data_IF_845650650951
#
_entry.id   IF_845650650951
#
_cell.length_a   1.000
_cell.length_b   1.000
_cell.length_c   1.000
_cell.angle_alpha   90.00
_cell.angle_beta   90.00
_cell.angle_gamma   90.00
#
_symmetry.space_group_name_H-M   'P 1'
#
loop_
_entity.id
_entity.type
_entity.pdbx_description
1 polymer ?
#
# COMPACT_ATOMS: atom_id res chain seq x y z
N UNK A 1 -20.63 6.31 -5.19
CA UNK A 1 -19.01 7.17 -6.42
C UNK A 1 -19.26 8.18 -6.55
N UNK A 2 -20.17 9.10 -6.61
CA UNK A 2 -20.56 10.56 -7.17
C UNK A 2 -19.79 11.62 -6.03
N UNK A 3 -20.21 11.03 -5.16
CA UNK A 3 -19.18 11.87 -4.01
C UNK A 3 -17.39 11.50 -3.77
N UNK A 4 -17.44 10.68 -3.76
CA UNK A 4 -15.99 10.05 -3.88
C UNK A 4 -15.22 10.83 -4.92
N UNK A 5 -16.03 10.75 -6.49
CA UNK A 5 -15.13 11.55 -7.29
C UNK A 5 -15.13 12.72 -7.46
N UNK A 6 -16.16 13.48 -6.96
CA UNK A 6 -16.27 14.98 -6.67
C UNK A 6 -14.90 15.46 -5.66
N UNK A 7 -14.84 14.57 -4.66
CA UNK A 7 -13.84 14.70 -3.53
C UNK A 7 -12.54 14.81 -4.34
N UNK A 8 -12.26 13.75 -5.18
CA UNK A 8 -10.92 13.37 -5.78
C UNK A 8 -10.60 14.18 -7.36
N UNK A 9 -11.54 14.63 -7.81
CA UNK A 9 -11.70 15.33 -9.34
C UNK A 9 -10.37 16.58 -9.03
N UNK A 10 -10.48 17.68 -8.23
CA UNK A 10 -9.28 18.71 -7.88
C UNK A 10 -7.83 17.72 -8.00
N UNK A 11 -7.80 16.74 -7.15
CA UNK A 11 -6.46 15.90 -7.02
C UNK A 11 -5.59 15.25 -7.86
N UNK A 12 -6.84 14.34 -8.63
CA UNK A 12 -5.98 13.13 -9.98
C UNK A 12 -6.61 13.60 -11.18
N UNK A 13 -5.69 13.86 -11.90
CA UNK A 13 -6.49 14.16 -13.46
C UNK A 13 -7.14 13.16 -14.31
N UNK A 14 -7.18 12.16 -14.05
CA UNK A 14 -8.29 11.08 -14.68
C UNK A 14 -8.85 10.18 -13.18
N UNK A 15 -10.17 10.27 -13.25
CA UNK A 15 -10.72 9.32 -12.27
C UNK A 15 -11.91 8.24 -13.08
N UNK A 16 -11.64 7.14 -13.09
CA UNK A 16 -12.74 6.07 -13.73
C UNK A 16 -13.05 5.34 -12.27
N UNK A 17 -14.61 5.48 -12.72
CA UNK A 17 -15.70 4.35 -12.28
C UNK A 17 -16.14 3.54 -12.72
N UNK A 18 -15.72 2.00 -11.92
CA UNK A 18 -16.16 0.72 -12.65
C UNK A 18 -17.52 0.70 -11.61
N UNK A 19 -18.48 0.12 -12.28
CA UNK A 19 -19.28 -0.12 -11.43
C UNK A 19 -19.60 -1.99 -11.08
N UNK A 20 -18.77 -2.55 -12.59
CA UNK A 20 -18.96 -3.83 -12.27
C UNK A 20 -17.41 -4.31 -12.15
N UNK A 21 -17.15 -4.82 -11.12
CA UNK A 21 -15.77 -5.33 -11.01
C UNK A 21 -15.49 -5.94 -12.27
N UNK A 22 -16.08 -6.93 -12.90
CA UNK A 22 -15.63 -7.77 -13.82
C UNK A 22 -14.65 -7.10 -15.45
N UNK A 23 -15.37 -5.86 -15.09
CA UNK A 23 -14.24 -4.69 -16.28
C UNK A 23 -13.32 -4.54 -15.65
N UNK A 24 -12.62 -4.60 -14.31
CA UNK A 24 -11.09 -4.43 -13.90
C UNK A 24 -10.33 -4.95 -15.17
N UNK A 25 -9.85 -5.63 -15.21
CA UNK A 25 -9.08 -6.59 -15.90
C UNK A 25 -8.89 -5.52 -17.50
N UNK A 26 -9.84 -5.23 -18.29
CA UNK A 26 -10.04 -4.39 -19.09
C UNK A 26 -9.26 -3.27 -18.82
N UNK A 27 -9.71 -2.53 -17.90
CA UNK A 27 -9.86 -1.37 -17.43
C UNK A 27 -8.13 -1.19 -17.30
N UNK A 28 -7.70 -2.04 -16.26
CA UNK A 28 -6.02 -2.09 -16.39
C UNK A 28 -5.06 -2.13 -17.23
N UNK A 29 -5.52 -2.50 -18.27
CA UNK A 29 -4.39 -2.82 -19.56
C UNK A 29 -4.94 -1.72 -20.35
N UNK A 30 -6.23 -0.48 -20.50
CA UNK A 30 -6.48 0.20 -21.39
C UNK A 30 -6.29 1.22 -20.62
N UNK A 31 -5.96 1.86 -19.52
CA UNK A 31 -5.90 3.10 -18.61
C UNK A 31 -4.51 3.21 -17.55
N UNK A 32 -3.99 2.10 -17.68
CA UNK A 32 -3.03 1.73 -16.28
C UNK A 32 -2.85 2.88 -15.08
N UNK A 33 -4.10 2.61 -13.79
CA UNK A 33 -3.98 3.65 -13.45
C UNK A 33 -2.64 3.47 -12.25
N UNK A 34 -1.92 4.35 -11.71
CA UNK A 34 -1.70 4.54 -10.97
C UNK A 34 -1.93 4.01 -9.35
N UNK A 35 -3.13 4.29 -9.34
CA UNK A 35 -3.90 3.83 -7.47
C UNK A 35 -5.06 2.95 -8.10
N UNK A 36 -5.85 2.38 -7.47
CA UNK A 36 -7.32 1.65 -7.50
C UNK A 36 -7.63 1.50 -5.80
N UNK A 37 -9.07 2.58 -5.52
CA UNK A 37 -9.71 2.45 -4.55
C UNK A 37 -10.54 1.19 -4.79
N UNK A 38 -10.61 0.18 -4.25
CA UNK A 38 -11.22 -0.94 -4.45
C UNK A 38 -12.45 -1.23 -3.05
N UNK A 39 -13.50 -1.05 -3.23
CA UNK A 39 -14.04 -1.61 -2.29
C UNK A 39 -14.62 -3.07 -2.12
N UNK A 40 -14.43 -3.62 -0.97
CA UNK A 40 -14.47 -4.96 -0.38
C UNK A 40 -15.82 -5.47 -0.62
N UNK A 41 -16.12 -4.68 -0.47
CA UNK A 41 -18.54 -5.71 -1.08
C UNK A 41 -18.59 -4.95 -1.92
N UNK A 42 -18.80 -5.50 -3.25
CA UNK A 42 -19.24 -5.48 -4.85
C UNK A 42 -20.89 -5.99 -4.57
N UNK A 43 -21.31 -6.95 -3.56
CA UNK A 43 -22.50 -7.41 -3.91
C UNK A 43 -23.48 -7.18 -2.61
N UNK A 44 -25.09 -6.42 -2.68
CA UNK A 44 -25.53 -6.85 -1.42
C UNK A 44 -26.55 -7.58 -0.73
N UNK A 45 -25.57 -8.36 -0.82
CA UNK A 45 -26.13 -9.98 -0.52
C UNK A 45 -25.77 -10.62 0.51
N UNK A 46 -24.27 -10.22 -0.33
CA UNK A 46 -23.52 -11.89 1.50
C UNK A 46 -22.29 -11.07 1.60
N UNK A 47 -22.18 -10.27 2.71
CA UNK A 47 -20.47 -9.63 2.87
C UNK A 47 -19.37 -10.31 3.06
N UNK A 48 -19.23 -11.49 2.28
CA UNK A 48 -18.04 -12.04 2.71
C UNK A 48 -17.00 -11.57 3.01
N UNK A 49 -16.38 -10.12 2.40
CA UNK A 49 -15.66 -9.61 2.17
C UNK A 49 -14.09 -10.23 1.08
N UNK A 50 -14.94 -11.43 0.68
CA UNK A 50 -13.47 -12.11 -0.08
C UNK A 50 -13.57 -12.09 -1.74
N UNK A 51 -14.60 -11.32 -2.15
CA UNK A 51 -14.97 -10.62 -3.13
C UNK A 51 -13.75 -9.74 -3.67
N UNK A 52 -13.71 -8.65 -2.09
CA UNK A 52 -12.79 -7.67 -2.60
C UNK A 52 -11.09 -8.05 -2.36
N UNK A 53 -10.78 -9.17 -1.56
CA UNK A 53 -9.32 -9.83 -1.85
C UNK A 53 -9.18 -10.62 -3.08
N UNK A 54 -10.30 -11.12 -3.42
CA UNK A 54 -10.30 -12.13 -5.06
C UNK A 54 -9.69 -10.82 -6.13
N UNK A 55 -10.43 -9.60 -6.00
CA UNK A 55 -9.86 -8.31 -6.82
C UNK A 55 -8.54 -7.75 -6.47
N UNK A 56 -8.63 -7.65 -5.36
CA UNK A 56 -7.01 -7.29 -5.10
C UNK A 56 -5.61 -8.21 -5.39
N UNK A 57 -5.96 -9.69 -5.57
CA UNK A 57 -5.21 -10.44 -6.21
C UNK A 57 -4.94 -10.55 -7.79
N UNK A 58 -6.32 -10.55 -8.20
CA UNK A 58 -6.43 -10.30 -10.07
C UNK A 58 -5.97 -8.90 -10.05
N UNK A 59 -5.99 -7.54 -8.90
CA UNK A 59 -5.21 -6.29 -9.83
C UNK A 59 -3.70 -5.97 -9.76
N UNK A 60 -3.16 -7.33 -8.28
CA UNK A 60 -1.65 -7.21 -8.01
C UNK A 60 -1.25 -8.14 -9.48
N UNK A 61 -1.93 -8.70 -9.79
CA UNK A 61 -1.24 -10.38 -10.85
C UNK A 61 -1.26 -9.92 -11.83
N UNK A 62 -2.18 -8.85 -12.30
CA UNK A 62 -2.10 -8.09 -13.78
C UNK A 62 -1.49 -6.85 -13.77
N UNK A 63 -1.60 -6.47 -12.74
CA UNK A 63 -0.40 -5.20 -12.68
C UNK A 63 -0.02 -4.62 -11.59
N UNK A 64 1.14 -4.96 -11.24
CA UNK A 64 1.84 -5.33 -9.85
C UNK A 64 2.04 -4.25 -9.46
N UNK A 65 2.34 -2.74 -10.29
CA UNK A 65 2.86 -1.88 -9.98
C UNK A 65 1.53 -0.71 -9.63
N UNK A 66 0.30 -1.03 -9.94
CA UNK A 66 -0.64 -0.38 -9.78
C UNK A 66 -0.64 -0.45 -7.97
N UNK A 67 -1.12 0.58 -7.49
CA UNK A 67 -1.00 0.51 -6.03
C UNK A 67 -2.75 0.52 -5.64
N UNK A 68 -3.14 -0.45 -4.32
CA UNK A 68 -4.75 -0.88 -4.38
C UNK A 68 -4.61 -0.26 -2.78
N UNK A 69 -5.63 0.51 -2.78
CA UNK A 69 -6.22 0.98 -1.48
C UNK A 69 -7.57 0.34 -1.20
N UNK A 70 -7.91 -0.27 -0.02
CA UNK A 70 -9.12 -0.98 0.22
C UNK A 70 -9.99 -0.15 1.05
N UNK A 71 -11.48 0.18 0.49
CA UNK A 71 -12.01 1.17 0.87
C UNK A 71 -13.60 -0.12 1.83
N UNK A 72 -13.12 -0.06 2.75
CA UNK A 72 -14.28 -1.78 3.70
C UNK A 72 -15.00 -0.58 4.91
N UNK A 73 -16.23 -1.40 5.19
CA UNK A 73 -17.11 -1.01 6.24
C UNK A 73 -15.64 -1.48 7.55
N UNK A 74 -16.54 -1.05 9.24
CA UNK A 74 -16.04 -1.04 10.26
C UNK A 74 -15.82 -2.40 10.76
N UNK A 75 -16.68 -3.38 9.63
CA UNK A 75 -16.58 -4.77 10.28
C UNK A 75 -15.81 -5.82 9.63
N UNK A 76 -15.13 -4.95 8.81
CA UNK A 76 -14.65 -6.08 8.21
C UNK A 76 -13.31 -5.53 7.98
N UNK A 77 -12.44 -4.58 9.00
CA UNK A 77 -11.21 -4.52 9.08
C UNK A 77 -10.09 -5.82 9.44
N UNK A 78 -10.42 -6.76 9.67
CA UNK A 78 -9.80 -8.09 9.70
C UNK A 78 -9.32 -8.49 8.35
N UNK A 79 -10.31 -8.21 7.68
CA UNK A 79 -10.11 -8.68 6.11
C UNK A 79 -9.40 -7.78 5.70
N UNK A 80 -9.47 -6.03 5.58
CA UNK A 80 -8.62 -5.12 5.57
C UNK A 80 -7.39 -5.78 5.54
N UNK A 81 -6.92 -6.35 6.79
CA UNK A 81 -5.64 -6.12 7.59
C UNK A 81 -5.21 -7.56 6.36
N UNK A 82 -6.08 -8.86 6.26
CA UNK A 82 -5.43 -9.68 5.09
C UNK A 82 -4.98 -8.95 3.97
N UNK A 83 -5.39 -8.16 3.55
CA UNK A 83 -5.46 -7.54 2.19
C UNK A 83 -4.41 -7.05 2.29
N UNK A 84 -3.70 -6.05 3.25
CA UNK A 84 -2.35 -5.24 3.67
C UNK A 84 -1.47 -6.77 3.38
N UNK A 85 -1.67 -7.86 3.78
CA UNK A 85 -0.53 -9.18 3.99
C UNK A 85 -0.69 -9.50 2.49
N UNK A 86 -1.65 -9.13 1.62
CA UNK A 86 -1.70 -9.54 0.22
C UNK A 86 -1.20 -8.79 -0.78
N UNK A 87 -0.50 -7.46 -0.07
CA UNK A 87 0.00 -6.51 -1.26
C UNK A 87 -0.52 -5.27 -1.33
N UNK A 88 -2.00 -4.94 -0.68
CA UNK A 88 -2.21 -3.55 -0.48
C UNK A 88 -1.59 -2.58 0.20
N UNK A 89 -1.72 -1.64 -0.45
CA UNK A 89 -1.16 -0.09 -0.26
C UNK A 89 -1.46 0.30 1.75
N UNK A 90 -2.82 0.36 1.34
CA UNK A 90 -3.17 0.80 2.85
C UNK A 90 -4.87 0.37 2.63
N UNK A 91 -5.71 0.98 3.25
CA UNK A 91 -7.36 0.73 3.52
C UNK A 91 -7.90 2.10 4.28
N UNK A 92 -9.56 2.32 3.60
CA UNK A 92 -10.25 3.54 4.47
C UNK A 92 -10.99 3.02 4.53
N UNK A 93 -11.57 3.29 6.61
CA UNK A 93 -12.75 2.40 6.91
C UNK A 93 -13.78 3.73 6.59
N UNK A 94 -15.21 3.11 6.30
CA UNK A 94 -16.66 3.86 5.98
C UNK A 94 -17.19 3.92 7.61
N UNK A 95 -17.53 5.04 8.11
CA UNK A 95 -17.45 6.33 7.33
C UNK A 95 -16.16 6.82 7.12
N UNK A 96 -15.88 7.81 6.05
CA UNK A 96 -14.00 8.05 6.04
C UNK A 96 -14.25 9.77 6.27
N UNK A 97 -13.15 10.45 6.15
CA UNK A 97 -12.23 11.58 6.30
C UNK A 97 -11.90 12.08 5.07
N UNK A 98 -12.38 13.09 4.51
CA UNK A 98 -12.00 13.35 3.30
C UNK A 98 -10.66 13.70 3.28
N UNK A 99 -10.07 14.35 4.13
CA UNK A 99 -8.90 14.73 4.04
C UNK A 99 -7.89 13.22 4.32
N UNK A 100 -7.74 12.24 4.83
CA UNK A 100 -7.59 11.10 5.27
C UNK A 100 -7.81 10.34 3.91
N UNK A 101 -9.00 10.60 3.21
CA UNK A 101 -9.13 9.88 1.90
C UNK A 101 -8.02 10.44 0.95
N UNK A 102 -8.00 11.41 1.06
CA UNK A 102 -6.76 12.49 0.37
C UNK A 102 -5.58 11.95 0.37
N UNK A 103 -5.39 12.16 1.65
CA UNK A 103 -3.58 11.37 2.31
C UNK A 103 -3.38 10.30 1.72
N UNK A 104 -4.25 9.81 1.91
CA UNK A 104 -4.12 7.87 1.87
C UNK A 104 -3.71 7.68 0.28
N UNK A 105 -4.57 7.93 -0.53
CA UNK A 105 -4.44 8.22 -1.84
C UNK A 105 -3.46 8.86 -2.69
N UNK A 106 -3.27 10.07 -2.02
CA UNK A 106 -2.10 10.43 -2.62
C UNK A 106 -0.59 10.18 -2.62
N UNK A 107 -0.69 9.66 -1.16
CA UNK A 107 0.55 8.31 -0.79
C UNK A 107 0.80 7.38 -1.25
N UNK A 108 -0.08 6.42 -1.40
CA UNK A 108 -0.20 5.54 -2.83
C UNK A 108 -0.07 5.64 -4.11
N UNK A 109 -0.39 6.86 -4.92
CA UNK A 109 0.39 7.38 -5.96
C UNK A 109 1.42 7.79 -6.30
N UNK A 110 1.82 8.44 -5.10
CA UNK A 110 3.14 8.93 -4.91
C UNK A 110 4.30 7.60 -4.81
N UNK A 111 4.00 7.24 -3.66
CA UNK A 111 4.72 5.60 -3.48
C UNK A 111 5.29 5.12 -5.41
N UNK A 112 3.50 5.01 -6.32
CA UNK A 112 4.37 4.36 -7.29
C UNK A 112 4.78 4.57 -8.15
N UNK A 113 4.55 6.17 -8.61
CA UNK A 113 5.72 6.84 -9.29
C UNK A 113 6.70 7.09 -9.04
N UNK A 114 7.63 7.15 -7.27
CA UNK A 114 8.68 7.13 -6.64
C UNK A 114 9.41 5.39 -7.43
N UNK A 115 8.72 4.47 -6.92
CA UNK A 115 9.36 3.40 -8.21
C UNK A 115 9.54 3.41 -9.06
N UNK A 116 9.14 4.10 -10.03
CA UNK A 116 9.04 4.15 -11.46
C UNK A 116 10.14 5.29 -11.56
N UNK A 117 10.31 6.53 -11.32
CA UNK A 117 11.29 6.96 -11.33
C UNK A 117 12.80 6.61 -10.81
N UNK A 118 12.93 5.60 -10.23
CA UNK A 118 13.72 4.81 -9.41
C UNK A 118 14.22 3.51 -10.40
N UNK A 119 13.25 2.80 -11.29
CA UNK A 119 13.53 2.11 -12.21
C UNK A 119 14.40 2.80 -13.32
N UNK A 120 13.52 3.94 -13.71
CA UNK A 120 14.26 4.40 -14.93
C UNK A 120 15.62 5.25 -14.91
N UNK A 121 16.27 5.09 -13.88
CA UNK A 121 17.67 6.06 -13.46
C UNK A 121 18.49 4.40 -13.02
N UNK A 122 18.55 3.54 -12.71
CA UNK A 122 19.16 2.21 -12.48
C UNK A 122 19.02 1.02 -13.14
N UNK A 123 19.37 1.56 -14.55
CA UNK A 123 19.82 0.00 -15.15
C UNK A 123 20.99 -0.56 -14.71
N UNK A 124 20.78 -1.33 -13.31
CA UNK A 124 21.81 -1.95 -12.47
C UNK A 124 21.08 -2.67 -10.80
N UNK A 125 21.40 -3.35 -11.22
CA UNK A 125 21.46 -4.46 -10.01
C UNK A 125 21.01 -4.45 -8.81
N UNK A 126 19.83 -5.20 -8.72
CA UNK A 126 19.36 -5.31 -7.21
C UNK A 126 19.46 -5.02 -5.84
N UNK A 127 18.87 -3.92 -6.02
CA UNK A 127 18.05 -3.21 -4.37
C UNK A 127 16.95 -3.95 -3.85
N UNK A 128 17.12 -4.85 -2.98
CA UNK A 128 16.33 -5.15 -2.10
C UNK A 128 16.57 -4.70 -0.99
N UNK A 129 15.47 -3.52 -0.80
CA UNK A 129 15.76 -2.57 0.74
C UNK A 129 16.48 -2.69 1.38
N UNK A 130 17.97 -1.79 1.40
CA UNK A 130 18.88 -1.60 1.97
C UNK A 130 18.09 -0.56 3.11
N UNK A 131 18.30 -0.71 4.27
CA UNK A 131 18.04 0.72 5.09
C UNK A 131 19.32 1.76 5.27
N UNK A 132 18.94 2.69 4.53
CA UNK A 132 19.47 4.01 4.59
C UNK A 132 19.68 4.11 5.87
N UNK A 133 20.97 4.60 6.68
CA UNK A 133 21.36 4.78 7.80
C UNK A 133 21.65 5.73 8.28
N UNK A 134 21.26 6.94 7.41
CA UNK A 134 21.86 8.18 7.47
C UNK A 134 23.25 8.28 8.23
N UNK A 135 23.57 9.63 8.56
CA UNK A 135 24.89 10.31 9.13
C UNK A 135 24.85 11.06 10.62
N UNK A 136 23.51 10.78 11.17
CA UNK A 136 23.43 11.31 12.13
C UNK A 136 23.56 10.22 13.06
N UNK A 137 24.21 10.74 14.90
CA UNK A 137 24.92 10.26 15.61
C UNK A 137 23.94 9.06 16.46
N UNK A 138 22.09 9.42 16.59
CA UNK A 138 21.49 8.13 16.75
C UNK A 138 21.08 7.33 15.69
N UNK A 139 21.23 7.21 14.31
CA UNK A 139 21.31 6.04 13.92
C UNK A 139 22.34 5.54 13.54
N UNK A 140 23.57 6.04 13.59
CA UNK A 140 25.21 5.55 13.95
C UNK A 140 25.13 4.13 14.98
N UNK A 141 24.31 5.70 16.29
CA UNK A 141 24.23 4.45 17.70
C UNK A 141 23.17 3.05 17.47
N UNK A 142 22.12 3.28 16.61
CA UNK A 142 21.52 2.38 16.18
C UNK A 142 21.63 0.94 15.49
N UNK A 143 22.49 1.58 14.53
CA UNK A 143 22.94 0.75 13.58
C UNK A 143 24.30 -0.31 14.60
N UNK A 144 25.01 0.12 15.29
CA UNK A 144 25.60 -0.57 16.32
C UNK A 144 24.70 -1.73 17.28
N UNK A 145 23.84 -1.52 17.63
CA UNK A 145 22.77 -2.08 18.33
C UNK A 145 22.02 -2.97 17.56
N UNK A 146 22.21 -2.79 16.49
CA UNK A 146 21.20 -3.71 15.05
C UNK A 146 22.36 -5.19 15.12
N UNK A 147 23.36 -4.51 14.69
CA UNK A 147 25.00 -5.21 13.96
C UNK A 147 24.83 -6.51 15.08
N UNK A 148 24.61 -5.94 16.46
CA UNK A 148 25.21 -6.67 17.90
C UNK A 148 23.56 -8.18 17.98
N UNK A 149 22.77 -7.06 17.95
CA UNK A 149 21.69 -8.09 18.13
C UNK A 149 21.52 -9.13 17.06
N UNK A 150 21.30 -8.42 15.45
CA UNK A 150 20.88 -9.26 14.30
C UNK A 150 22.23 -11.11 14.51
N UNK A 151 23.50 -10.53 15.29
CA UNK A 151 24.19 -12.11 15.80
C UNK A 151 23.72 -12.92 16.80
N UNK A 152 22.27 -12.71 17.48
CA UNK A 152 21.86 -13.46 17.81
C UNK A 152 20.33 -13.40 17.74
N UNK A 153 19.87 -15.11 18.35
CA UNK A 153 18.64 -15.31 18.33
C UNK A 153 17.26 -15.17 19.50
N UNK A 154 17.41 -13.72 19.96
CA UNK A 154 17.09 -13.40 20.91
C UNK A 154 15.48 -12.42 19.82
N UNK A 155 15.06 -12.33 21.06
CA UNK A 155 13.17 -12.17 20.31
C UNK A 155 13.31 -10.62 20.80
N UNK A 156 13.29 -9.53 19.31
CA UNK A 156 13.27 -8.31 19.25
C UNK A 156 11.96 -7.79 19.16
N UNK A 157 11.79 -7.00 19.53
CA UNK A 157 10.84 -5.81 19.69
C UNK A 157 10.76 -4.52 19.53
N UNK A 158 10.14 -3.90 18.46
CA UNK A 158 10.62 -2.79 17.90
C UNK A 158 9.63 -1.89 17.71
N UNK A 159 9.47 -0.61 18.68
CA UNK A 159 8.28 0.38 18.82
C UNK A 159 8.92 1.52 17.83
N UNK A 160 7.58 2.23 18.04
CA UNK A 160 8.01 3.36 17.61
C UNK A 160 5.95 3.91 16.82
N UNK A 161 6.20 5.06 16.44
CA UNK A 161 5.41 5.83 15.97
C UNK A 161 4.90 5.14 14.33
N UNK A 162 3.63 5.50 13.48
CA UNK A 162 3.79 4.88 12.46
C UNK A 162 4.07 5.39 11.38
N UNK A 163 4.88 5.09 10.20
CA UNK A 163 6.06 5.48 9.46
C UNK A 163 7.30 5.78 9.59
N UNK A 164 7.83 5.21 10.52
CA UNK A 164 9.24 5.77 11.48
C UNK A 164 10.30 4.04 11.02
N UNK A 165 9.48 3.81 10.01
CA UNK A 165 10.81 3.02 9.32
C UNK A 165 11.00 1.07 9.95
N UNK A 166 10.30 1.04 10.87
CA UNK A 166 10.20 -0.14 11.61
C UNK A 166 9.88 -1.22 11.15
N UNK A 167 9.78 -1.39 10.16
CA UNK A 167 9.30 -2.55 9.13
C UNK A 167 10.86 -2.72 8.61
N UNK A 168 11.57 -1.88 7.79
CA UNK A 168 12.59 -1.56 7.03
C UNK A 168 13.76 -2.16 8.22
N UNK A 169 13.94 -1.66 9.23
CA UNK A 169 14.74 -2.15 10.19
C UNK A 169 14.66 -3.50 10.78
N UNK A 170 13.30 -4.22 11.05
CA UNK A 170 13.02 -5.19 10.90
C UNK A 170 13.57 -6.61 9.78
N UNK A 171 13.20 -5.76 8.53
CA UNK A 171 14.02 -6.34 7.46
C UNK A 171 15.24 -6.77 8.01
N UNK A 172 16.07 -5.55 7.94
CA UNK A 172 17.59 -5.18 7.90
C UNK A 172 18.07 -6.31 9.47
N UNK A 173 17.82 -6.38 10.33
CA UNK A 173 18.10 -7.04 11.47
C UNK A 173 17.68 -9.02 11.16
N UNK A 174 16.64 -8.83 10.45
CA UNK A 174 16.31 -10.65 9.75
C UNK A 174 17.94 -11.08 8.95
N UNK A 175 18.51 -9.95 7.84
CA UNK A 175 19.35 -10.36 6.59
C UNK A 175 20.38 -11.12 7.36
#
# INVERSE_FOLDING_TARGET
LTTVRMLLDPIFHNIITIANPNSIPAKLREEHPDVVLLDMNFSSGINSGNEGLFWLREIKSLSPKTEVVLFTAYADIQLAVTGIKEGAADFIVKPFDNGKMISTLTEARDKNKAADKAAGKLGGKNAQGMMYWGESEVMTDLRHVVEKVAATDANILITGENGTGKEVLANEIHR
#
